data_IF_341757350381
#
_entry.id   IF_341757350381
#
_cell.length_a   1.000
_cell.length_b   1.000
_cell.length_c   1.000
_cell.angle_alpha   90.00
_cell.angle_beta   90.00
_cell.angle_gamma   90.00
#
_symmetry.space_group_name_H-M   'P 1'
#
loop_
_entity.id
_entity.type
_entity.pdbx_description
1 polymer ?
#
# COMPACT_ATOMS: atom_id res chain seq x y z
N UNK A 1 -7.81 21.44 0.82
CA UNK A 1 -7.61 20.83 1.84
C UNK A 1 -6.22 20.83 1.95
N UNK A 2 -6.00 20.37 2.91
CA UNK A 2 -4.50 20.22 3.02
C UNK A 2 -3.67 19.03 3.12
N UNK A 3 -2.48 18.61 2.64
CA UNK A 3 -1.74 17.22 2.53
C UNK A 3 -1.42 16.81 3.55
N UNK A 4 -1.89 15.84 4.72
CA UNK A 4 -1.48 15.62 5.92
C UNK A 4 -0.13 15.27 5.77
N UNK A 5 -0.22 13.86 4.78
CA UNK A 5 1.18 13.00 4.74
C UNK A 5 2.19 13.75 4.37
N UNK A 6 2.12 14.73 3.38
CA UNK A 6 3.20 15.55 2.83
C UNK A 6 3.52 16.73 4.32
N UNK A 7 2.59 16.95 4.90
CA UNK A 7 2.74 17.71 5.64
C UNK A 7 3.80 17.00 6.62
N UNK A 8 3.39 16.21 7.14
CA UNK A 8 4.31 15.01 8.15
C UNK A 8 5.17 14.77 7.68
N UNK A 9 5.36 14.23 6.55
CA UNK A 9 6.99 14.29 5.71
C UNK A 9 7.87 15.26 6.16
N UNK A 10 7.12 16.61 5.67
CA UNK A 10 8.17 17.63 5.64
C UNK A 10 8.60 18.10 7.21
N UNK A 11 8.09 17.52 8.00
CA UNK A 11 8.20 18.06 9.22
C UNK A 11 9.26 17.09 9.96
N UNK A 12 9.08 15.70 9.69
CA UNK A 12 10.35 14.80 9.69
C UNK A 12 11.32 15.14 9.58
N UNK A 13 11.43 15.63 8.29
CA UNK A 13 13.09 16.05 7.81
C UNK A 13 13.25 16.85 7.89
N UNK A 14 12.41 18.18 8.76
CA UNK A 14 13.16 19.12 8.88
C UNK A 14 13.32 18.95 10.60
N UNK A 15 13.46 18.16 11.18
CA UNK A 15 13.39 17.22 12.57
C UNK A 15 14.20 16.32 12.82
N UNK A 16 15.10 16.33 11.48
CA UNK A 16 16.42 15.22 11.93
C UNK A 16 16.28 13.78 10.68
N UNK A 17 15.14 13.64 10.25
CA UNK A 17 14.86 12.72 9.64
C UNK A 17 15.78 12.47 8.13
N UNK A 18 16.63 11.42 7.30
CA UNK A 18 17.01 11.66 6.40
C UNK A 18 16.28 11.01 5.48
N UNK A 19 15.60 10.25 5.58
CA UNK A 19 14.83 9.06 4.79
C UNK A 19 13.16 8.81 4.95
N UNK A 20 12.45 9.31 4.08
CA UNK A 20 10.85 9.14 4.68
C UNK A 20 10.27 7.94 3.64
N UNK A 21 9.97 7.14 3.95
CA UNK A 21 8.67 6.26 2.92
C UNK A 21 7.86 6.84 2.93
N UNK A 22 6.75 7.09 2.08
CA UNK A 22 5.61 6.99 2.05
C UNK A 22 4.98 5.87 0.97
N UNK A 23 4.11 5.15 1.85
CA UNK A 23 3.50 4.08 1.01
C UNK A 23 2.07 4.30 1.16
N UNK A 24 1.85 3.97 -0.44
CA UNK A 24 0.12 4.12 -0.43
C UNK A 24 -0.60 3.02 -0.79
N UNK A 25 -1.66 2.52 -0.26
CA UNK A 25 -2.35 1.17 -0.71
C UNK A 25 -3.71 1.57 -0.80
N UNK A 26 -4.43 2.66 -0.66
CA UNK A 26 -5.49 3.41 -1.26
C UNK A 26 -5.66 3.04 -2.36
N UNK A 27 -6.93 2.87 -3.16
CA UNK A 27 -7.00 2.60 -4.98
C UNK A 27 -6.55 3.58 -5.64
N UNK A 28 -6.94 5.17 -5.14
CA UNK A 28 -6.09 5.87 -6.19
C UNK A 28 -4.53 6.25 -5.65
N UNK A 29 -4.33 6.30 -7.08
CA UNK A 29 -2.92 6.95 -7.32
C UNK A 29 -2.69 8.48 -6.00
N UNK A 30 -1.61 8.01 -5.03
CA UNK A 30 -0.70 8.56 -4.57
C UNK A 30 -0.58 10.61 -4.60
N UNK A 31 -1.22 10.78 -5.79
CA UNK A 31 -0.56 11.80 -7.07
C UNK A 31 0.07 13.11 -5.94
N UNK A 32 -0.74 13.94 -5.23
CA UNK A 32 -0.50 14.48 -4.28
C UNK A 32 0.73 14.61 -3.53
N UNK A 33 1.15 13.15 -2.76
CA UNK A 33 2.08 13.51 -2.09
C UNK A 33 3.22 13.03 -3.03
N UNK A 34 3.45 12.50 -4.23
CA UNK A 34 4.56 11.80 -5.37
C UNK A 34 4.85 13.65 -5.88
N UNK A 35 3.38 14.15 -6.59
CA UNK A 35 4.24 15.79 -6.80
C UNK A 35 4.70 16.41 -6.01
N UNK A 36 4.91 16.86 -4.67
CA UNK A 36 5.44 17.18 -3.77
C UNK A 36 6.86 17.02 -3.42
N UNK A 37 7.16 15.58 -3.72
CA UNK A 37 8.60 15.07 -3.11
C UNK A 37 9.12 14.52 -4.85
N UNK A 38 8.80 15.20 -5.32
CA UNK A 38 8.90 14.14 -7.33
C UNK A 38 10.66 14.57 -7.52
N UNK A 39 11.41 15.62 -7.45
CA UNK A 39 12.52 15.91 -6.81
C UNK A 39 13.49 15.43 -5.58
N UNK A 40 12.87 14.89 -4.35
CA UNK A 40 13.27 14.88 -2.87
C UNK A 40 14.15 13.35 -3.36
N UNK A 41 15.25 13.42 -3.23
CA UNK A 41 15.94 11.53 -3.29
C UNK A 41 15.44 11.09 -1.80
N UNK A 42 15.32 12.24 -0.82
CA UNK A 42 15.40 11.73 0.68
C UNK A 42 13.86 11.07 1.15
N UNK A 43 12.79 11.46 0.11
CA UNK A 43 11.05 10.81 -0.10
C UNK A 43 11.28 9.76 -0.97
N UNK A 44 11.18 8.47 -0.61
CA UNK A 44 10.52 7.44 -1.00
C UNK A 44 9.23 7.45 -1.49
N UNK A 45 8.36 7.67 -2.76
CA UNK A 45 6.80 7.34 -2.53
C UNK A 45 6.25 6.06 -3.36
N UNK A 46 6.14 5.28 -2.52
CA UNK A 46 5.20 3.96 -3.46
C UNK A 46 3.87 3.65 -3.52
N UNK A 47 3.13 4.06 -4.55
CA UNK A 47 1.84 3.94 -4.37
C UNK A 47 1.32 2.50 -5.46
N UNK A 48 0.29 1.49 -4.82
CA UNK A 48 0.13 0.46 -5.55
C UNK A 48 -1.52 0.44 -5.26
N UNK A 49 -2.15 0.94 -6.64
CA UNK A 49 -3.44 1.35 -7.16
C UNK A 49 -4.13 1.20 -8.23
N UNK A 50 -5.14 1.36 -8.43
CA UNK A 50 -5.97 0.96 -9.44
C UNK A 50 -5.33 1.64 -11.04
N UNK A 51 -5.29 1.51 -11.85
CA UNK A 51 -4.44 1.96 -13.27
C UNK A 51 -5.46 3.21 -13.45
N UNK A 52 -4.56 4.60 -13.37
CA UNK A 52 -5.15 6.30 -14.29
C UNK A 52 -5.68 5.85 -15.66
N UNK A 53 -6.06 4.68 -16.14
CA UNK A 53 -6.62 4.54 -17.24
C UNK A 53 -8.46 4.18 -17.01
N UNK A 54 -8.57 4.06 -15.41
CA UNK A 54 -10.24 3.63 -14.85
C UNK A 54 -10.38 4.53 -14.05
N UNK A 55 -9.83 5.40 -13.03
CA UNK A 55 -9.41 5.76 -12.07
C UNK A 55 -8.92 7.16 -11.70
N UNK A 56 -9.64 7.90 -11.25
CA UNK A 56 -9.07 9.63 -10.97
C UNK A 56 -7.85 9.07 -9.98
N UNK A 57 -6.56 10.10 -10.13
CA UNK A 57 -6.75 11.09 -11.04
C UNK A 57 -5.90 10.66 -12.43
N UNK A 58 -6.02 9.47 -12.66
CA UNK A 58 -5.63 9.24 -14.10
C UNK A 58 -3.81 9.44 -14.57
N UNK A 59 -3.07 9.28 -13.26
CA UNK A 59 -1.44 9.07 -13.31
C UNK A 59 -1.18 8.49 -12.63
N UNK A 60 -0.09 7.96 -12.61
CA UNK A 60 0.57 6.76 -11.39
C UNK A 60 1.04 5.71 -12.65
N UNK A 61 1.74 6.00 -13.78
CA UNK A 61 2.34 5.10 -14.26
C UNK A 61 3.69 4.68 -14.28
N UNK A 62 3.57 3.18 -14.50
CA UNK A 62 5.39 2.90 -14.41
C UNK A 62 6.42 3.64 -14.52
N UNK A 63 6.67 4.36 -15.68
CA UNK A 63 6.99 5.43 -16.16
C UNK A 63 7.42 6.93 -15.17
N UNK A 64 6.79 7.34 -14.77
CA UNK A 64 6.96 8.37 -13.47
C UNK A 64 7.47 7.45 -12.32
N UNK A 65 8.71 7.62 -12.66
CA UNK A 65 9.69 7.17 -12.03
C UNK A 65 10.28 8.49 -10.87
N UNK A 66 10.03 9.70 -10.44
CA UNK A 66 10.86 10.92 -10.06
C UNK A 66 11.58 11.67 -11.07
N UNK A 67 11.78 12.93 -10.61
CA UNK A 67 12.17 14.16 -11.39
C UNK A 67 13.87 13.96 -11.17
N UNK A 68 14.87 15.17 -11.78
CA UNK A 68 16.15 15.06 -11.60
C UNK A 68 16.56 14.91 -10.83
N UNK A 69 17.30 14.12 -10.68
CA UNK A 69 18.40 13.82 -9.09
C UNK A 69 17.33 12.59 -8.12
N UNK A 70 16.20 12.47 -8.65
CA UNK A 70 15.21 11.51 -7.57
C UNK A 70 14.73 10.67 -8.32
N UNK A 71 15.22 9.99 -9.58
CA UNK A 71 14.87 8.79 -10.55
C UNK A 71 14.67 7.64 -9.75
N UNK A 72 14.07 6.84 -9.46
CA UNK A 72 14.03 5.49 -8.83
C UNK A 72 12.87 5.79 -7.44
N UNK A 73 12.90 7.27 -7.31
CA UNK A 73 12.25 7.55 -6.16
C UNK A 73 10.32 7.60 -5.76
N UNK A 74 9.95 7.65 -7.06
CA UNK A 74 8.49 7.77 -7.19
C UNK A 74 8.32 5.98 -8.04
N UNK A 75 7.53 5.51 -7.13
CA UNK A 75 7.04 4.18 -7.61
C UNK A 75 5.94 3.72 -7.70
N UNK A 76 5.33 3.27 -9.22
CA UNK A 76 4.08 3.24 -9.52
C UNK A 76 3.94 1.94 -9.67
N UNK A 77 2.53 1.12 -8.72
CA UNK A 77 1.87 -0.18 -9.27
C UNK A 77 0.79 0.56 -10.05
N UNK A 78 0.62 0.41 -11.19
CA UNK A 78 -0.81 0.99 -11.51
C UNK A 78 -1.15 -0.43 -12.24
N UNK A 79 -2.38 -0.92 -11.01
CA UNK A 79 -3.30 -2.20 -11.27
C UNK A 79 -4.63 -2.00 -12.46
N UNK A 80 -4.73 -3.49 -12.91
CA UNK A 80 -5.82 -3.73 -13.43
C UNK A 80 -7.41 -3.60 -13.02
N UNK A 81 -8.20 -3.21 -13.27
CA UNK A 81 -9.48 -3.23 -12.61
C UNK A 81 -9.40 -4.93 -12.42
N UNK A 82 -10.23 -5.78 -11.61
CA UNK A 82 -10.48 -6.54 -10.93
C UNK A 82 -9.63 -7.53 -10.07
N UNK A 83 -8.04 -7.20 -10.06
CA UNK A 83 -7.39 -7.57 -9.59
C UNK A 83 -7.95 -8.00 -8.01
N UNK A 84 -7.11 -9.65 -7.80
CA UNK A 84 -7.94 -10.15 -6.27
C UNK A 84 -7.03 -9.98 -5.38
N UNK A 85 -7.13 -10.16 -4.36
CA UNK A 85 -6.18 -10.46 -2.96
C UNK A 85 -5.11 -11.01 -3.40
N UNK A 86 -5.14 -12.38 -4.10
CA UNK A 86 -3.39 -12.93 -4.13
C UNK A 86 -2.91 -11.79 -4.76
N UNK A 87 -3.30 -11.68 -6.12
CA UNK A 87 -2.91 -10.23 -7.04
C UNK A 87 -1.75 -9.48 -6.19
N UNK A 88 -2.75 -8.56 -5.83
CA UNK A 88 -2.38 -7.03 -4.97
C UNK A 88 -1.39 -7.79 -3.58
N UNK A 89 -1.76 -8.86 -3.02
CA UNK A 89 -0.68 -9.16 -1.66
C UNK A 89 0.63 -9.62 -2.57
N UNK A 90 0.43 -10.15 -3.35
CA UNK A 90 2.01 -10.52 -4.35
C UNK A 90 2.61 -9.23 -4.61
N UNK A 91 1.85 -8.25 -5.74
CA UNK A 91 2.66 -7.48 -6.11
C UNK A 91 3.29 -6.48 -4.79
N UNK A 92 2.19 -5.82 -3.65
CA UNK A 92 2.40 -5.17 -2.36
C UNK A 92 4.05 -6.15 -1.58
N UNK A 93 4.04 -7.41 -1.70
CA UNK A 93 4.93 -7.95 -1.25
C UNK A 93 6.37 -8.27 -1.95
N UNK A 94 6.25 -8.21 -3.16
CA UNK A 94 7.23 -7.64 -4.32
C UNK A 94 8.47 -6.68 -4.47
N UNK A 95 7.33 -5.46 -4.25
CA UNK A 95 7.71 -4.05 -4.56
C UNK A 95 8.26 -3.44 -3.02
N UNK A 96 7.35 -3.99 -2.20
CA UNK A 96 8.07 -2.96 -1.02
C UNK A 96 9.58 -3.64 0.08
N UNK A 97 9.45 -4.98 0.46
CA UNK A 97 10.42 -5.19 0.85
C UNK A 97 11.81 -4.90 0.20
N UNK A 98 11.57 -5.34 -0.47
CA UNK A 98 13.23 -4.65 -1.38
C UNK A 98 13.81 -3.22 -1.36
N UNK A 99 12.75 -2.26 -1.65
CA UNK A 99 12.77 -1.58 -1.18
C UNK A 99 13.22 -0.53 -0.56
N UNK A 100 12.29 -0.90 1.03
CA UNK A 100 12.82 -0.76 1.82
C UNK A 100 14.29 -1.10 2.50
N UNK A 101 14.72 -2.56 1.98
CA UNK A 101 16.25 -2.56 2.52
C UNK A 101 16.96 -1.84 1.96
N UNK A 102 16.43 -1.55 0.47
CA UNK A 102 17.66 -0.25 -0.38
C UNK A 102 17.50 0.62 0.49
N UNK A 103 16.42 1.57 0.53
CA UNK A 103 16.20 2.61 0.89
C UNK A 103 16.93 3.20 2.42
N UNK A 104 16.39 2.35 3.34
CA UNK A 104 16.81 2.40 4.41
C UNK A 104 16.03 3.60 5.19
N UNK A 105 14.83 3.67 5.32
CA UNK A 105 14.09 5.13 6.08
C UNK A 105 14.27 4.84 7.35
N UNK A 106 14.24 5.92 7.88
CA UNK A 106 14.29 6.69 9.21
C UNK A 106 13.06 6.62 9.93
N UNK A 107 11.96 6.78 8.60
CA UNK A 107 10.27 6.78 9.46
C UNK A 107 9.56 5.76 7.93
N UNK A 108 8.04 4.83 8.20
CA UNK A 108 7.18 4.76 7.28
C UNK A 108 6.25 5.48 7.58
N UNK A 109 5.57 6.01 6.95
CA UNK A 109 4.13 6.65 6.79
C UNK A 109 3.60 6.08 6.04
N UNK A 110 2.26 5.30 6.03
CA UNK A 110 1.73 4.33 5.03
C UNK A 110 0.01 4.84 5.16
N UNK A 111 -0.24 5.01 4.48
CA UNK A 111 -2.06 5.63 3.71
C UNK A 111 -2.64 4.47 3.61
N UNK A 112 -3.79 4.05 4.24
CA UNK A 112 -4.43 3.17 4.26
C UNK A 112 -6.14 3.14 3.61
N UNK A 113 -6.31 3.70 2.51
CA UNK A 113 -7.93 3.77 2.00
C UNK A 113 -8.38 2.74 2.03
N UNK A 114 -9.80 2.56 2.13
CA UNK A 114 -10.78 1.32 2.16
C UNK A 114 -11.33 0.77 0.96
N UNK A 115 -10.67 1.63 -0.18
CA UNK A 115 -11.96 2.04 -1.24
C UNK A 115 -10.87 0.50 -2.27
N UNK A 116 -9.96 -0.04 -1.91
CA UNK A 116 -9.53 -1.14 -2.50
C UNK A 116 -10.76 -2.46 -2.38
N UNK A 117 -11.75 -2.10 -1.64
CA UNK A 117 -12.46 -3.17 -1.12
C UNK A 117 -13.46 -3.63 -2.04
N UNK A 118 -13.56 -4.97 -2.61
CA UNK A 118 -14.71 -5.21 -3.21
C UNK A 118 -16.30 -4.38 -3.69
N UNK A 119 -16.97 -4.02 -2.51
CA UNK A 119 -17.96 -3.06 -2.36
C UNK A 119 -17.99 -1.86 -2.64
N UNK A 120 -16.49 -1.29 -2.82
CA UNK A 120 -16.53 0.09 -3.35
C UNK A 120 -17.18 0.96 -4.27
N UNK A 121 -17.69 1.73 -4.53
CA UNK A 121 -18.45 1.90 -5.31
C UNK A 121 -17.77 3.15 -6.46
N UNK A 122 -16.63 3.38 -6.19
CA UNK A 122 -16.12 4.21 -7.19
C UNK A 122 -14.48 3.45 -7.62
N UNK A 123 -13.76 2.55 -6.93
CA UNK A 123 -13.27 1.72 -7.69
C UNK A 123 -13.51 -0.05 -7.84
N UNK A 124 -12.71 -0.79 -8.66
CA UNK A 124 -13.02 -1.98 -9.15
C UNK A 124 -11.70 -2.77 -8.82
N UNK A 125 -11.28 -2.42 -8.10
CA UNK A 125 -10.50 -3.67 -6.95
C UNK A 125 -11.29 -4.50 -6.17
N UNK A 126 -10.87 -6.16 -6.26
CA UNK A 126 -11.63 -6.62 -5.81
C UNK A 126 -11.32 -7.67 -4.46
N UNK A 127 -10.92 -6.41 -3.47
CA UNK A 127 -10.12 -6.79 -2.16
C UNK A 127 -10.97 -7.01 -1.03
N UNK A 128 -10.60 -8.35 -0.37
CA UNK A 128 -11.61 -8.63 1.15
C UNK A 128 -10.30 -7.45 1.97
N UNK A 129 -11.16 -7.59 3.06
CA UNK A 129 -10.59 -7.01 4.23
C UNK A 129 -9.79 -7.63 5.12
N UNK A 130 -9.61 -9.06 4.80
CA UNK A 130 -8.32 -9.95 4.70
C UNK A 130 -7.23 -10.01 4.78
N UNK A 131 -7.34 -9.92 2.81
CA UNK A 131 -6.42 -9.33 2.40
C UNK A 131 -5.74 -7.75 2.75
N UNK A 132 -6.25 -6.75 2.74
CA UNK A 132 -6.11 -5.89 3.69
C UNK A 132 -5.60 -5.58 4.99
N UNK A 133 -5.96 -6.34 5.63
CA UNK A 133 -5.51 -6.52 6.92
C UNK A 133 -3.97 -7.34 7.04
N UNK A 134 -3.99 -8.34 6.63
CA UNK A 134 -2.62 -8.78 5.60
C UNK A 134 -1.46 -7.89 5.83
N UNK A 135 -1.60 -7.30 4.76
CA UNK A 135 -0.86 -5.75 3.86
C UNK A 135 -0.63 -4.89 5.46
N UNK A 136 -1.47 -4.23 5.97
CA UNK A 136 -1.33 -3.93 7.28
C UNK A 136 -0.55 -4.22 8.28
N UNK A 137 -0.77 -5.50 8.67
CA UNK A 137 0.42 -5.97 9.43
C UNK A 137 1.45 -6.12 8.70
N UNK A 138 1.92 -6.66 7.66
CA UNK A 138 2.93 -6.56 7.10
C UNK A 138 4.01 -5.57 7.04
N UNK A 139 2.99 -3.85 6.39
CA UNK A 139 3.60 -2.56 6.77
C UNK A 139 4.35 -2.94 8.49
N UNK A 140 3.59 -3.06 9.73
CA UNK A 140 4.29 -3.20 10.98
C UNK A 140 5.30 -3.80 10.83
N UNK A 141 5.47 -4.99 10.60
CA UNK A 141 6.88 -6.02 10.64
C UNK A 141 7.77 -5.01 9.62
N UNK A 142 7.37 -4.43 8.53
CA UNK A 142 7.88 -4.06 7.54
C UNK A 142 8.68 -2.82 8.86
N UNK A 143 8.10 -2.21 9.08
CA UNK A 143 8.20 -1.06 10.21
C UNK A 143 9.52 -1.57 11.21
N UNK A 144 9.20 -2.09 12.06
CA UNK A 144 10.10 -2.83 12.82
C UNK A 144 11.44 -3.02 12.52
N UNK A 145 11.72 -3.98 11.22
CA UNK A 145 12.94 -4.47 10.85
C UNK A 145 13.43 -3.37 9.53
N UNK A 146 12.72 -2.35 9.19
CA UNK A 146 13.08 -1.11 8.33
C UNK A 146 13.86 -0.01 8.93
N UNK A 147 12.56 0.91 10.23
CA UNK A 147 12.38 1.53 10.52
C UNK A 147 12.53 1.98 11.85
N UNK A 148 13.18 0.49 12.35
CA UNK A 148 13.11 0.28 14.22
C UNK A 148 11.26 1.17 14.86
N UNK A 149 10.22 0.72 14.16
CA UNK A 149 9.33 0.58 14.57
C UNK A 149 8.65 1.92 14.33
N UNK A 150 9.40 2.91 13.79
CA UNK A 150 9.06 4.19 13.27
C UNK A 150 7.91 4.26 11.83
N UNK A 151 6.57 3.83 12.84
CA UNK A 151 5.32 4.26 11.52
C UNK A 151 4.19 5.14 11.92
N UNK A 152 3.66 5.61 11.14
CA UNK A 152 2.75 6.49 10.84
C UNK A 152 1.64 6.16 10.38
N UNK A 153 0.32 5.46 10.70
CA UNK A 153 -0.55 4.72 9.76
C UNK A 153 -1.72 6.05 9.50
N UNK A 154 -1.84 6.20 8.43
CA UNK A 154 -3.52 7.11 8.17
C UNK A 154 -4.23 6.39 7.62
N UNK A 155 -5.25 7.09 7.65
CA UNK A 155 -6.23 6.33 6.83
C UNK A 155 -6.48 7.01 5.36
N UNK A 156 -7.41 7.32 4.36
CA UNK A 156 -7.27 7.63 3.32
C UNK A 156 -9.05 7.27 2.55
N UNK A 157 -9.34 6.95 1.33
CA UNK A 157 -10.60 6.74 0.85
C UNK A 157 -11.05 5.44 1.47
N UNK A 158 -12.18 5.42 0.91
CA UNK A 158 -13.42 4.59 1.22
C UNK A 158 -14.51 4.75 1.32
N UNK A 159 -15.31 4.71 0.41
CA UNK A 159 -17.11 4.99 0.14
C UNK A 159 -17.86 4.38 0.50
N UNK A 160 -18.02 2.91 1.24
CA UNK A 160 -18.47 1.91 1.54
C UNK A 160 -18.64 2.23 3.44
N UNK A 161 -19.23 2.69 3.81
CA UNK A 161 -18.80 2.76 5.62
C UNK A 161 -18.94 1.49 6.23
N UNK A 162 -19.97 0.28 5.84
CA UNK A 162 -19.27 -0.86 6.79
C UNK A 162 -17.44 -1.26 6.31
N UNK A 163 -17.27 -1.29 5.14
CA UNK A 163 -15.50 -1.31 4.74
C UNK A 163 -14.74 -0.65 5.25
N UNK A 164 -14.87 0.63 5.49
CA UNK A 164 -14.31 1.65 5.97
C UNK A 164 -14.07 1.30 7.69
N UNK A 165 -15.04 1.12 8.66
CA UNK A 165 -14.94 1.10 9.48
C UNK A 165 -14.27 -0.62 9.94
N UNK A 166 -14.53 -1.56 9.33
CA UNK A 166 -13.64 -2.70 9.58
C UNK A 166 -12.11 -2.80 8.95
N UNK A 167 -11.94 -2.26 7.86
CA UNK A 167 -10.53 -1.90 7.36
C UNK A 167 -9.47 -0.91 8.42
N UNK A 168 -10.45 -0.12 8.58
CA UNK A 168 -9.35 0.97 9.80
C UNK A 168 -9.81 -0.08 11.38
N UNK A 169 -10.43 -0.32 11.50
CA UNK A 169 -10.05 -1.41 13.25
C UNK A 169 -8.87 -2.26 12.70
N UNK A 170 -8.98 -2.73 11.22
CA UNK A 170 -7.62 -3.91 11.63
C UNK A 170 -6.50 -2.85 11.00
N UNK A 171 -6.57 -1.90 10.59
CA UNK A 171 -5.31 -0.62 11.15
C UNK A 171 -4.61 -0.19 12.04
N UNK A 172 -5.98 -0.20 13.08
CA UNK A 172 -5.54 0.25 14.43
C UNK A 172 -5.34 -1.52 15.26
N UNK A 173 -5.49 -2.26 14.89
CA UNK A 173 -5.19 -3.47 15.31
C UNK A 173 -3.46 -3.73 15.44
N UNK A 174 -3.24 -3.14 13.92
CA UNK A 174 -1.97 -3.69 13.30
C UNK A 174 -1.08 -2.82 14.07
N UNK A 175 -1.17 -1.22 13.99
CA UNK A 175 -0.84 -0.49 14.81
C UNK A 175 0.03 -0.60 16.44
N UNK A 176 -1.43 -1.07 17.19
CA UNK A 176 -1.30 -1.31 18.41
C UNK A 176 -0.69 -2.99 18.84
N UNK A 177 -0.17 -3.52 17.66
CA UNK A 177 0.29 -5.23 17.91
C UNK A 177 -0.97 -5.78 18.31
N UNK A 178 -2.11 -5.71 18.02
CA UNK A 178 -2.79 -6.75 18.65
C UNK A 178 -3.64 -7.08 17.21
N UNK A 179 -3.31 -8.47 17.50
CA UNK A 179 -4.26 -9.68 16.63
C UNK A 179 -5.87 -9.77 16.92
N UNK A 180 -6.09 -9.81 15.23
CA UNK A 180 -7.74 -9.55 15.87
C UNK A 180 -8.28 -10.67 14.06
N UNK A 181 -8.93 -11.38 14.75
CA UNK A 181 -9.45 -12.36 14.06
C UNK A 181 -10.49 -11.66 12.84
N UNK A 182 -10.45 -12.50 11.78
CA UNK A 182 -11.70 -12.35 10.66
C UNK A 182 -12.84 -12.45 11.36
N UNK A 183 -12.83 -13.31 12.26
CA UNK A 183 -13.92 -13.72 12.55
C UNK A 183 -14.38 -13.78 13.98
N UNK A 184 -13.80 -12.34 14.26
CA UNK A 184 -14.32 -11.55 15.29
C UNK A 184 -15.88 -10.65 14.90
N UNK A 185 -16.65 -11.05 15.71
CA UNK A 185 -18.20 -10.49 15.56
C UNK A 185 -18.37 -8.92 15.68
N UNK A 186 -18.66 -8.06 14.53
CA UNK A 186 -19.28 -6.88 15.01
C UNK A 186 -20.50 -6.75 16.00
N UNK A 187 -20.13 -5.72 16.74
CA UNK A 187 -21.02 -4.67 17.80
C UNK A 187 -22.28 -4.69 16.97
N UNK A 188 -23.29 -5.81 18.59
CA UNK A 188 -24.66 -5.31 18.19
C UNK A 188 -25.35 -3.86 17.76
N UNK A 189 -26.34 -4.42 16.87
CA UNK A 189 -27.38 -3.59 15.90
C UNK A 189 -26.03 -2.52 14.88
N UNK A 190 -25.37 -3.15 14.45
CA UNK A 190 -24.06 -3.03 13.11
C UNK A 190 -25.08 -3.40 11.84
N UNK A 191 -25.44 -2.53 10.89
CA UNK A 191 -25.48 -2.36 9.91
C UNK A 191 -24.68 -2.82 8.67
N UNK A 192 -23.95 -4.02 8.47
CA UNK A 192 -23.44 -4.56 7.44
C UNK A 192 -22.69 -5.95 7.22
N UNK A 193 -21.49 -6.07 6.79
CA UNK A 193 -21.26 -7.60 7.78
C UNK A 193 -21.10 -7.61 8.95
N UNK A 194 -21.30 -9.32 9.49
CA UNK A 194 -21.42 -9.63 10.69
C UNK A 194 -20.19 -9.97 10.95
N UNK A 195 -18.95 -9.74 10.79
CA UNK A 195 -17.66 -9.76 11.09
C UNK A 195 -16.70 -9.47 10.49
N UNK A 196 -16.04 -8.78 11.44
CA UNK A 196 -14.56 -8.12 10.84
C UNK A 196 -14.01 -7.96 9.55
N UNK A 197 -14.46 -9.65 9.35
CA UNK A 197 -13.18 -9.78 7.81
C UNK A 197 -14.51 -10.15 6.95
N UNK A 198 -14.48 -10.73 5.81
CA UNK A 198 -15.24 -11.24 4.92
C UNK A 198 -15.32 -12.41 4.78
N UNK A 199 -17.03 -12.61 4.76
CA UNK A 199 -17.24 -14.27 4.11
C UNK A 199 -16.87 -14.51 2.84
N UNK A 200 -16.09 -15.95 2.59
CA UNK A 200 -15.78 -16.37 1.29
C UNK A 200 -14.94 -15.66 0.99
N UNK A 201 -13.75 -14.86 1.98
CA UNK A 201 -12.48 -14.31 1.69
C UNK A 201 -11.91 -15.80 1.58
N UNK A 202 -11.03 -15.89 0.76
CA UNK A 202 -10.22 -16.72 -0.24
C UNK A 202 -9.31 -17.95 0.64
N UNK A 203 -9.10 -18.77 0.74
CA UNK A 203 -8.60 -20.34 2.01
C UNK A 203 -6.88 -20.09 1.77
N UNK A 204 -6.76 -19.12 -0.20
CA UNK A 204 -5.46 -19.16 -0.59
C UNK A 204 -4.80 -18.25 0.30
N UNK A 205 -5.48 -17.16 1.08
CA UNK A 205 -4.85 -16.09 1.89
C UNK A 205 -3.82 -16.64 2.68
N UNK A 206 -5.01 -17.58 3.81
CA UNK A 206 -4.32 -18.00 4.47
C UNK A 206 -2.76 -18.56 4.82
N UNK A 207 -2.43 -19.08 3.50
CA UNK A 207 -1.29 -19.94 3.03
C UNK A 207 -0.16 -18.93 1.98
N UNK A 208 -0.84 -17.78 1.76
CA UNK A 208 -0.39 -17.12 0.52
C UNK A 208 1.28 -17.05 1.07
N UNK A 209 2.43 -17.25 -0.02
CA UNK A 209 3.47 -16.86 0.16
C UNK A 209 4.07 -16.33 -0.94
N UNK A 210 4.38 -15.15 -0.67
CA UNK A 210 4.72 -14.02 -2.19
C UNK A 210 5.99 -14.87 -2.44
N UNK A 211 6.81 -15.92 -1.83
CA UNK A 211 7.81 -15.95 -2.65
C UNK A 211 7.65 -17.06 -3.73
N UNK A 212 6.74 -17.88 -3.51
CA UNK A 212 6.45 -18.71 -4.13
C UNK A 212 5.55 -18.40 -5.30
N UNK A 213 4.59 -17.59 -5.07
CA UNK A 213 4.00 -16.53 -6.22
C UNK A 213 4.36 -15.92 -7.35
N UNK A 214 5.30 -15.44 -6.51
CA UNK A 214 6.09 -14.48 -7.78
C UNK A 214 7.35 -15.20 -8.51
N UNK A 215 7.55 -16.65 -7.79
CA UNK A 215 8.70 -17.23 -8.89
C UNK A 215 8.14 -17.94 -9.49
N UNK A 216 6.64 -17.91 -9.75
CA UNK A 216 5.63 -18.87 -10.79
C UNK A 216 5.49 -17.34 -11.98
N UNK A 217 4.48 -17.03 -11.61
CA UNK A 217 4.02 -15.82 -12.27
C UNK A 217 3.57 -13.97 -11.99
N UNK A 218 4.76 -13.61 -12.03
CA UNK A 218 4.71 -12.25 -11.61
C UNK A 218 3.53 -11.47 -12.19
N UNK A 219 2.40 -10.58 -11.51
CA UNK A 219 1.69 -10.08 -12.08
C UNK A 219 2.45 -9.00 -13.07
N UNK A 220 1.54 -8.52 -14.86
CA UNK A 220 2.00 -7.88 -15.37
C UNK A 220 2.79 -6.12 -15.29
N UNK A 221 1.14 -5.63 -14.22
CA UNK A 221 2.05 -4.42 -14.05
C UNK A 221 2.87 -4.23 -12.69
N UNK A 222 3.63 -5.35 -11.79
CA UNK A 222 4.93 -5.52 -10.97
C UNK A 222 5.63 -5.78 -12.23
N UNK A 223 5.73 -6.45 -13.34
CA UNK A 223 7.15 -6.31 -13.86
C UNK A 223 6.92 -5.01 -14.97
N UNK A 224 6.21 -4.26 -15.24
CA UNK A 224 6.35 -2.99 -15.80
C UNK A 224 7.60 -2.20 -15.08
N UNK A 225 6.56 -2.03 -13.16
CA UNK A 225 7.19 -0.94 -12.62
C UNK A 225 8.61 -1.73 -12.36
N UNK A 226 9.00 -2.69 -11.61
CA UNK A 226 10.37 -3.44 -11.53
C UNK A 226 11.13 -3.64 -12.91
N UNK A 227 11.21 -3.08 -13.74
CA UNK A 227 11.91 -2.51 -14.63
C UNK A 227 12.08 -1.49 -15.00
N UNK A 228 11.20 -0.46 -14.42
CA UNK A 228 11.61 1.05 -14.41
C UNK A 228 12.29 1.51 -13.54
N UNK A 229 12.06 1.11 -12.29
CA UNK A 229 12.02 1.42 -10.77
C UNK A 229 13.59 0.28 -10.18
N UNK A 230 13.92 -0.98 -10.11
CA UNK A 230 14.75 -1.75 -9.64
C UNK A 230 15.89 -1.70 -10.30
N UNK A 231 16.08 -1.31 -11.60
CA UNK A 231 18.02 -0.70 -12.24
C UNK A 231 18.09 0.27 -11.12
N UNK A 232 17.38 1.47 -10.40
CA UNK A 232 17.79 2.90 -9.80
C UNK A 232 18.51 2.39 -8.49
N UNK A 233 17.96 0.91 -8.19
CA UNK A 233 18.07 0.19 -6.69
C UNK A 233 18.84 -0.40 -7.01
N UNK A 234 19.62 -1.19 -7.90
CA UNK A 234 20.30 -2.14 -7.81
C UNK A 234 19.41 -3.75 -7.69
N UNK A 235 18.67 -3.61 -7.89
CA UNK A 235 17.76 -5.37 -8.29
C UNK A 235 17.55 -5.30 -9.37
N UNK A 236 17.48 -6.84 -9.04
CA UNK A 236 16.81 -7.66 -10.47
C UNK A 236 15.47 -7.28 -10.77
N UNK A 237 14.99 -6.86 -12.19
CA UNK A 237 13.84 -6.75 -12.28
C UNK A 237 12.71 -8.23 -12.19
N UNK A 238 11.86 -8.11 -12.16
CA UNK A 238 10.89 -9.64 -12.50
C UNK A 238 10.47 -10.19 -13.87
N UNK A 239 10.47 -10.67 -14.47
CA UNK A 239 10.20 -11.17 -16.23
C UNK A 239 11.56 -11.00 -16.94
#
# INVERSE_FOLDING_TARGET
MYNDAAIAIRWLLAHGAQRVVYLDLDAHHGDGVEKIFWDDPNVLTISVHESGLYLFPGTGYAHEIGGQGAEGTAVNVALPRGVTDEEWLQVVHAIVPPLLKKFRPDFIISQHGADPHRSDPLADLELTIDAMAQAYRSVEVWAQQFAAGRWVALGGGGYRVDAVARAWTQVLAASANVELASSSRMPDGWEGSPTLGDEGACAGIANFDPTKVMAERPHAALVQTTRAIFPYWGLPAYG
#
